data_IF_461595703112
#
_entry.id   IF_461595703112
#
_cell.length_a   1.000
_cell.length_b   1.000
_cell.length_c   1.000
_cell.angle_alpha   90.00
_cell.angle_beta   90.00
_cell.angle_gamma   90.00
#
_symmetry.space_group_name_H-M   'P 1'
#
loop_
_entity.id
_entity.type
_entity.pdbx_description
1 polymer ?
#
# COMPACT_ATOMS: atom_id res chain seq x y z
N UNK A 1 11.25 37.98 24.72
CA UNK A 1 10.40 37.63 24.59
C UNK A 1 10.29 36.42 24.59
N UNK A 2 10.26 36.99 24.50
CA UNK A 2 9.73 35.90 23.79
C UNK A 2 9.10 35.21 23.65
N UNK A 3 8.66 35.50 24.00
CA UNK A 3 8.59 34.65 23.20
C UNK A 3 8.02 34.24 22.94
N UNK A 4 7.84 34.21 22.80
CA UNK A 4 7.48 33.79 22.18
C UNK A 4 7.18 33.13 22.38
N UNK A 5 7.36 33.06 22.89
CA UNK A 5 6.20 32.71 22.96
C UNK A 5 6.02 32.13 22.86
N UNK A 6 5.27 31.90 23.42
CA UNK A 6 4.33 31.62 23.23
C UNK A 6 3.70 31.60 22.33
N UNK A 7 4.52 31.03 22.26
CA UNK A 7 3.25 31.11 21.12
C UNK A 7 3.37 29.82 21.70
N UNK A 8 2.72 29.29 20.27
CA UNK A 8 2.34 27.76 21.09
C UNK A 8 3.39 27.47 20.42
N UNK A 9 4.28 26.84 22.09
CA UNK A 9 5.58 25.55 21.35
C UNK A 9 4.71 24.51 20.78
N UNK A 10 5.60 24.23 20.10
CA UNK A 10 5.22 22.95 18.83
C UNK A 10 4.27 22.17 20.49
N UNK A 11 3.31 21.54 19.74
CA UNK A 11 2.18 20.95 20.54
C UNK A 11 2.89 19.38 20.20
N UNK A 12 3.33 18.46 21.51
CA UNK A 12 3.52 17.73 21.60
C UNK A 12 2.83 16.72 20.73
N UNK A 13 3.46 16.25 19.40
CA UNK A 13 2.67 14.77 18.23
C UNK A 13 2.30 14.02 18.97
N UNK A 14 0.68 13.29 18.93
CA UNK A 14 0.52 12.18 19.46
C UNK A 14 1.57 11.24 19.21
N UNK A 15 2.16 10.13 20.25
CA UNK A 15 2.60 9.34 19.92
C UNK A 15 2.15 8.13 19.24
N UNK A 16 3.36 7.66 18.17
CA UNK A 16 2.34 6.93 17.08
C UNK A 16 3.21 5.49 17.59
N UNK A 17 2.49 4.44 17.77
CA UNK A 17 3.18 3.44 17.87
C UNK A 17 3.47 2.55 16.56
N UNK A 18 4.52 2.11 15.84
CA UNK A 18 4.78 1.61 14.37
C UNK A 18 4.97 0.07 14.83
N UNK A 19 4.74 -1.03 14.15
CA UNK A 19 5.35 -2.25 14.45
C UNK A 19 6.21 -2.34 13.05
N UNK A 20 7.26 -2.31 13.39
CA UNK A 20 8.30 -2.00 12.00
C UNK A 20 9.02 -3.51 11.70
N UNK A 21 8.53 -4.40 12.85
CA UNK A 21 9.64 -5.66 13.00
C UNK A 21 9.01 -6.57 11.89
N UNK A 22 7.39 -6.01 11.12
CA UNK A 22 7.01 -6.97 10.53
C UNK A 22 6.95 -6.56 8.76
N UNK A 23 7.41 -7.35 7.87
CA UNK A 23 7.33 -7.34 6.52
C UNK A 23 6.19 -6.50 6.09
N UNK A 24 6.44 -5.61 5.31
CA UNK A 24 5.18 -4.69 4.83
C UNK A 24 5.63 -4.84 3.14
N UNK A 25 5.20 -4.71 2.04
CA UNK A 25 5.16 -4.57 0.67
C UNK A 25 4.20 -3.44 0.36
N UNK A 26 4.85 -2.85 -1.13
CA UNK A 26 4.05 -1.82 -1.75
C UNK A 26 3.27 -2.59 -3.29
N UNK A 27 2.45 -1.66 -3.64
CA UNK A 27 2.06 -2.50 -5.03
C UNK A 27 0.65 -2.28 -4.96
N UNK A 28 0.17 -3.49 -5.94
CA UNK A 28 -1.30 -4.16 -5.45
C UNK A 28 -1.92 -5.70 -6.15
N UNK A 29 -2.47 -5.67 -5.80
CA UNK A 29 -2.58 -7.43 -6.13
C UNK A 29 -4.19 -7.33 -6.88
N UNK A 30 -3.99 -8.00 -7.98
CA UNK A 30 -5.30 -8.01 -8.90
C UNK A 30 -5.54 -9.95 -9.09
N UNK A 31 -6.87 -9.69 -9.18
CA UNK A 31 -7.26 -11.06 -9.78
C UNK A 31 -7.64 -10.92 -11.26
N UNK A 32 -7.53 -12.15 -11.83
CA UNK A 32 -7.42 -12.25 -13.29
C UNK A 32 -8.05 -13.76 -13.47
N UNK A 33 -8.80 -13.44 -14.68
CA UNK A 33 -9.69 -14.91 -15.34
C UNK A 33 -9.40 -14.50 -16.80
N UNK A 34 -9.26 -15.51 -17.18
CA UNK A 34 -7.91 -15.70 -18.79
C UNK A 34 -8.57 -16.62 -19.58
N UNK A 35 -8.35 -16.36 -20.51
CA UNK A 35 -8.50 -17.41 -21.86
C UNK A 35 -6.99 -18.11 -21.98
N UNK A 36 -7.10 -19.62 -22.56
CA UNK A 36 -5.73 -20.29 -22.47
C UNK A 36 -5.58 -20.14 -24.06
N UNK A 37 -4.19 -20.79 -24.52
CA UNK A 37 -4.42 -20.68 -26.16
C UNK A 37 -4.24 -21.56 -26.58
N UNK A 38 -5.72 -23.07 -25.96
CA UNK A 38 -5.90 -24.30 -26.04
C UNK A 38 -7.39 -23.85 -27.10
N UNK A 39 -7.70 -24.20 -28.43
CA UNK A 39 -8.67 -23.94 -29.32
C UNK A 39 -10.22 -24.72 -28.72
N UNK A 40 -10.39 -25.67 -28.26
CA UNK A 40 -11.12 -26.40 -27.61
C UNK A 40 -10.93 -26.21 -26.03
N UNK A 41 -10.87 -25.45 -25.63
CA UNK A 41 -11.04 -25.15 -24.01
C UNK A 41 -12.38 -24.65 -23.95
N UNK A 42 -13.19 -24.94 -22.63
CA UNK A 42 -14.11 -24.57 -22.27
C UNK A 42 -14.38 -22.74 -22.35
N UNK A 43 -13.42 -21.84 -22.02
CA UNK A 43 -12.87 -20.76 -21.62
C UNK A 43 -13.04 -20.33 -23.44
N UNK A 44 -13.52 -20.90 -24.30
CA UNK A 44 -13.33 -20.27 -25.76
C UNK A 44 -14.77 -20.12 -26.36
N UNK A 45 -15.64 -20.47 -25.38
CA UNK A 45 -16.63 -21.09 -25.87
C UNK A 45 -17.83 -19.44 -26.03
N UNK A 46 -19.28 -19.91 -26.26
CA UNK A 46 -19.97 -18.93 -26.04
C UNK A 46 -20.35 -18.60 -24.96
N UNK A 47 -20.07 -19.32 -23.98
CA UNK A 47 -20.56 -18.78 -22.29
C UNK A 47 -19.52 -19.19 -21.79
N UNK A 48 -18.22 -19.08 -21.78
CA UNK A 48 -16.96 -19.44 -21.49
C UNK A 48 -16.74 -19.45 -19.98
N UNK A 49 -15.93 -20.13 -19.78
CA UNK A 49 -15.55 -20.43 -18.79
C UNK A 49 -13.62 -20.65 -18.11
N UNK A 50 -13.62 -19.02 -17.74
CA UNK A 50 -11.98 -18.28 -18.32
C UNK A 50 -11.07 -19.33 -16.87
N UNK A 51 -9.71 -19.21 -17.28
CA UNK A 51 -9.31 -19.92 -16.11
C UNK A 51 -9.16 -18.67 -14.96
N UNK A 52 -8.81 -19.47 -13.93
CA UNK A 52 -8.34 -18.48 -12.89
C UNK A 52 -9.56 -19.27 -11.88
N UNK A 53 -9.49 -18.58 -10.67
CA UNK A 53 -8.74 -17.12 -10.65
C UNK A 53 -7.00 -17.03 -10.55
N UNK A 54 -6.58 -16.47 -11.13
CA UNK A 54 -4.85 -15.97 -11.29
C UNK A 54 -4.49 -14.95 -10.46
N UNK A 55 -3.65 -14.84 -9.01
CA UNK A 55 -3.31 -13.54 -8.97
C UNK A 55 -2.18 -13.22 -8.86
N UNK A 56 -2.43 -11.61 -8.95
CA UNK A 56 -0.78 -11.34 -9.23
C UNK A 56 -0.19 -9.79 -8.84
N UNK A 57 0.55 -9.60 -8.16
CA UNK A 57 1.17 -8.55 -7.61
C UNK A 57 1.62 -7.36 -8.67
N UNK A 58 1.74 -6.54 -8.50
CA UNK A 58 2.32 -5.48 -9.61
C UNK A 58 2.86 -4.06 -8.70
N UNK A 59 3.85 -3.94 -9.26
CA UNK A 59 4.58 -2.74 -8.49
C UNK A 59 6.05 -2.52 -9.09
N UNK A 60 6.95 -2.11 -8.23
CA UNK A 60 8.13 -1.58 -8.61
C UNK A 60 9.27 -2.01 -7.78
N UNK A 61 9.77 -3.13 -8.46
CA UNK A 61 11.20 -3.77 -7.75
C UNK A 61 12.48 -3.04 -8.49
N UNK A 62 13.16 -2.55 -7.63
CA UNK A 62 14.56 -2.00 -8.00
C UNK A 62 14.23 -0.77 -9.16
N UNK A 63 12.84 -0.15 -9.41
CA UNK A 63 12.48 1.20 -10.37
C UNK A 63 11.80 0.71 -10.69
N UNK A 64 11.72 -0.69 -11.22
CA UNK A 64 11.31 -1.12 -12.76
C UNK A 64 9.61 -1.57 -12.35
N UNK A 65 9.05 -1.63 -13.35
CA UNK A 65 7.62 -2.19 -13.07
C UNK A 65 7.80 -3.53 -13.29
N UNK A 66 7.09 -4.14 -12.44
CA UNK A 66 7.37 -5.44 -12.25
C UNK A 66 5.75 -6.26 -12.00
N UNK A 67 5.36 -7.18 -12.32
CA UNK A 67 4.15 -8.28 -12.14
C UNK A 67 4.47 -9.68 -12.01
N UNK A 68 4.29 -9.98 -10.93
CA UNK A 68 4.47 -11.96 -10.27
C UNK A 68 3.32 -12.14 -9.96
N UNK A 69 3.06 -13.48 -10.55
CA UNK A 69 1.86 -14.33 -10.45
C UNK A 69 2.11 -14.99 -8.95
N UNK A 70 0.77 -14.81 -8.69
CA UNK A 70 1.16 -15.33 -6.81
C UNK A 70 0.06 -16.67 -6.78
N UNK A 71 0.09 -17.72 -5.76
CA UNK A 71 -0.44 -18.71 -5.81
C UNK A 71 -1.87 -17.87 -4.49
N UNK A 72 -2.99 -18.54 -4.53
CA UNK A 72 -4.09 -18.29 -3.35
C UNK A 72 -3.21 -17.82 -2.10
N UNK A 73 -2.45 -18.61 -1.56
CA UNK A 73 -1.56 -18.26 -0.26
C UNK A 73 -0.90 -16.75 -0.01
N UNK A 74 0.28 -17.11 -1.03
CA UNK A 74 0.42 -15.71 -1.09
C UNK A 74 -0.32 -14.56 -1.60
N UNK A 75 -1.07 -14.63 -2.66
CA UNK A 75 -1.77 -13.24 -2.69
C UNK A 75 -2.23 -12.67 -1.27
N UNK A 76 -3.14 -13.42 -0.37
CA UNK A 76 -3.77 -13.26 0.92
C UNK A 76 -2.02 -12.67 1.83
N UNK A 77 -1.15 -13.12 1.84
CA UNK A 77 0.10 -13.24 2.49
C UNK A 77 0.80 -11.45 2.19
N UNK A 78 0.82 -11.61 0.94
CA UNK A 78 1.11 -10.03 0.05
C UNK A 78 0.29 -9.05 0.30
N UNK A 79 -1.21 -9.43 0.49
CA UNK A 79 -2.43 -8.64 0.83
C UNK A 79 -2.31 -8.15 2.56
N UNK A 80 -2.01 -8.83 3.08
CA UNK A 80 -1.46 -8.72 4.66
C UNK A 80 -0.75 -7.50 4.64
N UNK A 81 0.63 -7.60 4.09
CA UNK A 81 2.24 -6.90 3.99
C UNK A 81 1.54 -5.44 3.27
N UNK A 82 0.89 -5.39 1.79
CA UNK A 82 0.28 -3.87 1.51
C UNK A 82 -0.62 -3.09 2.30
N UNK A 83 -1.49 -4.21 3.42
CA UNK A 83 -2.37 -3.23 4.01
C UNK A 83 -1.34 -2.97 5.23
N UNK A 84 -0.53 -3.23 6.13
CA UNK A 84 0.55 -2.71 6.74
C UNK A 84 1.14 -1.32 6.03
N UNK A 85 1.61 -1.76 4.76
CA UNK A 85 2.36 -0.69 4.37
C UNK A 85 1.80 0.69 4.34
N UNK A 86 -0.06 0.37 3.49
CA UNK A 86 -1.08 1.52 3.90
C UNK A 86 -1.09 2.07 4.88
N UNK A 87 -1.31 1.16 5.94
CA UNK A 87 -1.25 1.83 7.36
C UNK A 87 -0.04 2.49 7.89
N UNK A 88 0.98 1.76 7.56
CA UNK A 88 2.19 2.77 7.65
C UNK A 88 2.23 4.35 6.78
N UNK A 89 1.71 4.38 5.30
CA UNK A 89 1.77 5.63 5.12
C UNK A 89 1.03 6.88 5.56
N UNK A 90 -0.28 5.95 5.55
CA UNK A 90 -1.61 6.95 6.63
C UNK A 90 -0.62 7.44 8.16
N UNK A 91 -0.48 6.63 8.87
CA UNK A 91 0.71 7.52 9.75
C UNK A 91 1.91 8.65 9.44
N UNK A 92 2.31 8.51 8.40
CA UNK A 92 3.35 9.27 8.29
C UNK A 92 2.75 10.46 7.66
N UNK A 93 1.56 10.22 6.75
CA UNK A 93 0.66 11.56 6.39
C UNK A 93 -0.18 12.15 7.81
N UNK A 94 -0.45 11.54 8.48
CA UNK A 94 -0.96 12.27 9.79
C UNK A 94 0.19 12.86 10.68
N UNK A 95 1.35 12.08 10.71
CA UNK A 95 2.31 13.18 11.45
C UNK A 95 2.65 14.56 10.50
N UNK A 96 3.25 14.27 9.58
CA UNK A 96 3.54 15.13 8.32
C UNK A 96 2.39 16.48 8.54
N UNK A 97 1.19 16.49 8.21
CA UNK A 97 -0.04 16.96 8.60
C UNK A 97 0.31 17.42 9.93
N UNK A 98 0.53 17.08 11.07
CA UNK A 98 0.48 17.49 12.42
C UNK A 98 2.03 18.69 12.35
N UNK A 99 3.39 18.47 11.28
CA UNK A 99 4.20 18.78 11.55
C UNK A 99 3.95 20.25 10.82
N UNK A 100 3.21 19.94 9.53
CA UNK A 100 2.99 21.19 8.66
C UNK A 100 2.08 22.29 9.84
N UNK A 101 0.82 22.05 10.36
CA UNK A 101 0.72 22.80 11.38
C UNK A 101 1.30 23.63 12.54
N UNK A 102 2.66 22.69 12.87
CA UNK A 102 3.37 23.28 13.99
C UNK A 102 4.54 23.66 13.14
N UNK A 103 4.71 23.79 11.91
CA UNK A 103 5.89 24.57 10.68
C UNK A 103 6.44 26.01 11.79
N UNK A 104 7.17 26.31 11.43
CA UNK A 104 7.77 27.59 11.88
C UNK A 104 7.51 28.66 11.39
N UNK A 105 7.37 28.59 10.06
CA UNK A 105 7.12 29.57 9.51
C UNK A 105 5.23 30.16 9.74
N UNK A 106 4.53 29.24 10.41
CA UNK A 106 3.17 29.19 10.86
C UNK A 106 2.78 29.93 12.05
N UNK A 107 4.55 30.25 12.65
CA UNK A 107 4.09 30.68 13.98
C UNK A 107 5.06 32.39 14.07
N UNK A 108 5.12 32.76 12.95
CA UNK A 108 4.97 33.96 12.90
C UNK A 108 4.71 35.48 12.85
#
# INVERSE_FOLDING_TARGET
MKHTSRKNPVQPVKTLWLRLDWPCLPGCISTVHSRCGQPRCACKGQRPKLHGPYYRWTGLVAGKPTTITLSAAEARECQRRINRYRRLQERLREWIAQGMQCAPWNQR
#
